data_IF_509495058916
#
_entry.id   IF_509495058916
#
_cell.length_a   1.000
_cell.length_b   1.000
_cell.length_c   1.000
_cell.angle_alpha   90.00
_cell.angle_beta   90.00
_cell.angle_gamma   90.00
#
_symmetry.space_group_name_H-M   'P 1'
#
loop_
_entity.id
_entity.type
_entity.pdbx_description
1 polymer ?
#
# COMPACT_ATOMS: atom_id res chain seq x y z
N UNK A 1 -16.15 1.73 22.11
CA UNK A 1 -15.74 0.28 21.36
C UNK A 1 -15.02 1.18 19.92
N UNK A 2 -13.92 1.28 19.31
CA UNK A 2 -13.75 2.14 18.40
C UNK A 2 -13.53 1.03 17.08
N UNK A 3 -14.58 1.02 16.20
CA UNK A 3 -15.09 0.55 15.08
C UNK A 3 -13.38 0.98 14.01
N UNK A 4 -12.89 -0.16 13.24
CA UNK A 4 -11.98 0.04 11.94
C UNK A 4 -12.51 -0.37 10.75
N UNK A 5 -12.12 -0.01 9.83
CA UNK A 5 -12.93 -0.39 8.32
C UNK A 5 -11.42 -0.83 7.55
N UNK A 6 -11.52 -1.82 7.17
CA UNK A 6 -10.13 -2.24 6.65
C UNK A 6 -10.84 -2.49 5.06
N UNK A 7 -10.49 -1.49 3.62
CA UNK A 7 -10.58 -1.72 2.18
C UNK A 7 -9.37 -1.61 1.61
N UNK A 8 -9.36 -2.85 0.73
CA UNK A 8 -8.33 -2.52 -0.24
C UNK A 8 -8.78 -1.85 -1.52
N UNK A 9 -7.84 -0.93 -1.82
CA UNK A 9 -8.24 -0.47 -3.57
C UNK A 9 -6.64 -0.37 -3.98
N UNK A 10 -6.93 -0.18 -5.72
CA UNK A 10 -5.35 0.46 -5.80
C UNK A 10 -5.51 1.10 -6.87
N UNK A 11 -4.44 1.59 -6.75
CA UNK A 11 -4.01 3.33 -7.17
C UNK A 11 -3.15 3.07 -8.50
N UNK A 12 -3.10 3.87 -9.62
CA UNK A 12 -2.81 4.48 -10.61
C UNK A 12 -2.31 5.78 -10.49
N UNK A 13 -0.80 6.05 -10.14
CA UNK A 13 -0.38 6.90 -9.93
C UNK A 13 0.02 7.84 -11.80
N UNK A 14 -1.15 8.54 -12.03
CA UNK A 14 -0.67 8.72 -13.26
C UNK A 14 0.38 9.77 -13.59
N UNK A 15 1.57 9.63 -13.98
CA UNK A 15 2.99 10.12 -14.51
C UNK A 15 2.80 11.88 -14.13
N UNK A 16 3.64 12.46 -13.35
CA UNK A 16 4.21 13.85 -13.77
C UNK A 16 6.13 13.76 -13.55
N UNK A 17 6.24 13.03 -14.83
CA UNK A 17 7.48 12.55 -15.10
C UNK A 17 8.07 13.04 -16.84
N UNK A 18 8.76 14.40 -16.75
CA UNK A 18 8.54 14.88 -18.35
C UNK A 18 9.06 13.78 -19.08
N UNK A 19 8.50 13.64 -20.52
CA UNK A 19 8.90 12.63 -21.41
C UNK A 19 10.24 12.77 -22.24
N UNK A 20 10.81 13.36 -21.52
CA UNK A 20 12.63 13.25 -22.25
C UNK A 20 14.03 11.55 -21.65
N UNK A 21 12.87 11.14 -20.39
CA UNK A 21 13.90 10.22 -20.15
C UNK A 21 13.51 8.53 -20.84
N UNK A 22 13.24 8.47 -21.97
CA UNK A 22 12.34 7.63 -22.57
C UNK A 22 13.58 7.25 -24.12
N UNK A 23 14.61 7.25 -24.23
CA UNK A 23 15.48 7.04 -25.21
C UNK A 23 16.47 6.23 -24.95
N UNK A 24 16.92 5.98 -23.79
CA UNK A 24 18.49 5.62 -23.39
C UNK A 24 18.40 4.28 -22.45
N UNK A 25 17.55 3.32 -22.37
CA UNK A 25 17.77 2.85 -21.15
C UNK A 25 17.02 1.22 -21.40
N UNK A 26 15.94 1.37 -21.84
CA UNK A 26 15.20 0.33 -22.22
C UNK A 26 14.44 -0.40 -23.50
N UNK A 27 16.07 -1.46 -24.27
CA UNK A 27 15.91 -2.68 -24.74
C UNK A 27 16.41 -3.95 -23.88
N UNK A 28 16.12 -4.41 -22.69
CA UNK A 28 15.90 -5.32 -21.95
C UNK A 28 14.68 -5.91 -21.72
N UNK A 29 15.14 -7.36 -21.42
CA UNK A 29 14.29 -7.89 -21.18
C UNK A 29 12.72 -7.55 -19.77
N UNK A 30 11.65 -8.14 -19.84
CA UNK A 30 11.08 -7.61 -18.58
C UNK A 30 11.14 -7.52 -17.09
N UNK A 31 12.29 -8.02 -16.59
CA UNK A 31 13.11 -8.30 -15.22
C UNK A 31 12.99 -6.44 -14.47
N UNK A 32 13.21 -5.45 -15.99
CA UNK A 32 13.99 -4.25 -15.55
C UNK A 32 12.51 -3.30 -15.18
N UNK A 33 11.28 -3.04 -15.62
CA UNK A 33 10.39 -2.22 -15.04
C UNK A 33 9.94 -2.98 -13.61
N UNK A 34 9.73 -4.21 -12.65
CA UNK A 34 9.69 -4.54 -11.69
C UNK A 34 10.67 -4.21 -10.95
N UNK A 35 12.25 -4.47 -11.14
CA UNK A 35 12.61 -4.16 -10.62
C UNK A 35 13.12 -2.65 -9.77
N UNK A 36 12.61 -1.42 -11.09
CA UNK A 36 12.29 0.04 -10.75
C UNK A 36 11.07 0.08 -9.87
N UNK A 37 10.21 -0.22 -10.25
CA UNK A 37 8.87 -0.56 -9.08
C UNK A 37 9.00 -0.96 -7.67
N UNK A 38 9.89 -2.39 -7.83
CA UNK A 38 10.17 -2.19 -6.28
C UNK A 38 11.35 -1.25 -5.59
N UNK A 39 12.30 -0.75 -6.63
CA UNK A 39 13.09 0.09 -6.13
C UNK A 39 12.18 1.25 -5.64
N UNK A 40 11.48 1.80 -6.42
CA UNK A 40 10.91 2.73 -6.16
C UNK A 40 9.81 3.30 -4.77
N UNK A 41 9.20 2.16 -4.87
CA UNK A 41 8.44 1.49 -3.19
C UNK A 41 9.23 1.31 -2.26
N UNK A 42 10.43 1.17 -2.28
CA UNK A 42 11.69 0.58 -1.62
C UNK A 42 11.94 1.97 -1.03
N UNK A 43 12.48 2.46 -2.05
CA UNK A 43 12.69 4.40 -1.46
C UNK A 43 11.65 5.28 -0.82
N UNK A 44 10.54 4.88 -1.47
CA UNK A 44 9.52 5.69 -0.83
C UNK A 44 8.80 5.80 0.73
N UNK A 45 8.83 4.19 0.87
CA UNK A 45 8.18 4.00 2.14
C UNK A 45 9.34 2.99 3.32
N UNK A 46 10.44 3.10 2.35
CA UNK A 46 11.50 2.96 3.18
C UNK A 46 11.99 4.67 4.02
N UNK A 47 11.78 5.48 3.51
CA UNK A 47 12.08 7.02 3.94
C UNK A 47 11.01 6.96 4.83
N UNK A 48 9.80 6.88 4.53
CA UNK A 48 8.93 7.13 5.65
C UNK A 48 9.32 6.19 6.61
N UNK A 49 9.83 5.09 7.14
CA UNK A 49 10.18 4.97 8.22
C UNK A 49 11.01 5.24 8.48
N UNK A 50 12.04 5.92 8.66
CA UNK A 50 13.24 6.80 9.00
C UNK A 50 12.29 8.20 9.45
N UNK A 51 11.06 8.62 8.71
CA UNK A 51 11.09 9.75 9.42
C UNK A 51 10.48 9.94 10.47
N UNK A 52 9.42 11.37 11.11
CA UNK A 52 8.93 11.84 11.69
C UNK A 52 7.54 11.05 11.25
N UNK A 53 7.12 9.86 12.09
CA UNK A 53 5.73 9.45 11.72
C UNK A 53 4.72 9.90 11.68
N UNK A 54 4.63 10.85 12.70
CA UNK A 54 3.18 11.46 12.61
C UNK A 54 3.21 12.33 11.79
N UNK A 55 3.74 13.84 11.39
CA UNK A 55 3.42 14.11 10.20
C UNK A 55 3.82 14.23 8.85
N UNK A 56 4.48 12.74 8.41
CA UNK A 56 4.50 12.20 7.04
C UNK A 56 4.32 11.54 6.89
N UNK A 57 3.83 10.09 7.28
CA UNK A 57 2.74 8.69 7.35
C UNK A 57 1.48 9.59 8.01
N UNK A 58 0.92 10.22 8.68
CA UNK A 58 -0.21 10.14 8.89
C UNK A 58 -0.79 11.73 7.64
N UNK A 59 0.00 12.50 7.36
CA UNK A 59 -0.18 12.83 6.04
C UNK A 59 -0.46 12.77 4.22
N UNK A 60 0.46 11.19 4.66
CA UNK A 60 0.31 9.85 3.71
C UNK A 60 -1.10 9.30 3.67
N UNK A 61 -1.32 9.26 4.94
CA UNK A 61 -2.74 8.16 4.72
C UNK A 61 -3.92 9.27 4.74
N UNK A 62 -3.94 11.02 5.27
CA UNK A 62 -4.82 11.57 5.23
C UNK A 62 -5.00 12.01 3.42
N UNK A 63 -3.47 11.95 2.96
CA UNK A 63 -3.55 12.42 1.16
C UNK A 63 -4.57 11.29 0.90
N UNK A 64 -4.43 9.96 0.77
CA UNK A 64 -4.83 8.85 0.00
C UNK A 64 -6.03 8.89 0.31
N UNK A 65 -6.59 9.16 1.62
CA UNK A 65 -7.94 9.69 1.73
C UNK A 65 -8.72 10.46 0.83
N UNK A 66 -8.01 11.71 1.08
CA UNK A 66 -8.57 13.02 0.16
C UNK A 66 -8.68 12.48 -1.34
N UNK A 67 -7.43 11.55 -1.81
CA UNK A 67 -8.24 10.70 -3.49
C UNK A 67 -9.57 10.32 -3.49
N UNK A 68 -9.75 9.55 -2.49
CA UNK A 68 -10.78 8.69 -2.64
C UNK A 68 -11.96 9.04 -1.33
N UNK A 69 -12.63 9.81 -1.75
CA UNK A 69 -13.93 10.45 -0.94
C UNK A 69 -14.92 9.68 -0.85
N UNK A 70 -14.92 8.45 -1.51
CA UNK A 70 -15.99 7.52 -1.93
C UNK A 70 -15.56 6.21 -0.83
N UNK A 71 -14.24 6.06 -0.06
CA UNK A 71 -14.45 4.74 0.35
C UNK A 71 -14.26 5.52 2.30
N UNK A 72 -14.45 4.49 3.44
CA UNK A 72 -14.08 5.29 4.53
C UNK A 72 -12.84 5.38 4.91
N UNK A 73 -12.61 6.71 4.72
CA UNK A 73 -11.00 7.15 5.24
C UNK A 73 -10.54 6.43 6.37
N UNK A 74 -9.48 5.78 6.29
CA UNK A 74 -8.84 5.38 7.60
C UNK A 74 -8.47 6.69 8.60
N UNK A 75 -9.27 6.98 10.13
CA UNK A 75 -9.12 7.38 10.68
C UNK A 75 -7.80 7.87 11.25
N UNK A 76 -7.27 9.01 10.90
CA UNK A 76 -5.84 9.70 11.53
C UNK A 76 -5.55 9.73 12.95
N UNK A 77 -6.70 10.57 13.36
CA UNK A 77 -6.84 10.71 15.12
C UNK A 77 -6.62 9.54 15.77
N UNK A 78 -6.04 9.94 17.20
CA UNK A 78 -5.71 8.80 18.26
C UNK A 78 -4.81 7.21 17.56
N UNK A 79 -4.67 7.70 16.64
CA UNK A 79 -3.61 6.44 16.14
C UNK A 79 -2.19 6.79 16.79
N UNK A 80 -1.61 6.11 17.17
CA UNK A 80 0.18 5.67 17.75
C UNK A 80 0.66 6.05 16.86
N UNK A 81 1.48 6.82 16.04
CA UNK A 81 2.69 6.28 15.19
C UNK A 81 3.38 5.79 15.24
N UNK A 82 3.92 6.19 16.21
CA UNK A 82 5.45 5.38 16.74
C UNK A 82 5.11 4.12 16.79
N UNK A 83 3.64 2.98 17.09
CA UNK A 83 3.61 1.94 17.34
C UNK A 83 3.07 1.40 15.94
N UNK A 84 3.16 2.06 14.84
CA UNK A 84 2.93 1.68 13.83
C UNK A 84 3.84 1.05 12.67
N UNK A 85 3.57 0.16 11.99
CA UNK A 85 4.98 -0.20 11.04
C UNK A 85 4.44 -0.80 9.70
N UNK A 86 6.12 -1.19 9.18
CA UNK A 86 5.30 -1.56 7.80
C UNK A 86 5.74 -3.03 7.58
N UNK A 87 5.35 -3.37 6.55
CA UNK A 87 5.83 -5.00 5.86
C UNK A 87 5.72 -4.77 4.47
N UNK A 88 7.03 -5.29 4.51
CA UNK A 88 7.54 -4.78 2.58
C UNK A 88 7.45 -6.22 2.26
N UNK A 89 6.48 -6.31 1.24
CA UNK A 89 6.58 -7.20 0.31
C UNK A 89 6.47 -9.33 1.34
N UNK A 90 5.29 -8.65 2.19
CA UNK A 90 4.64 -9.96 3.15
C UNK A 90 4.22 -11.04 1.94
N UNK A 91 4.86 -12.37 2.27
CA UNK A 91 3.96 -13.59 1.76
C UNK A 91 3.33 -14.06 2.92
N UNK A 92 2.05 -13.68 2.28
CA UNK A 92 0.49 -14.16 2.89
C UNK A 92 0.17 -14.88 2.14
N UNK A 93 -0.30 -16.39 2.75
CA UNK A 93 -0.70 -17.33 2.75
C UNK A 93 -2.58 -17.14 2.20
N UNK A 94 -2.81 -17.55 0.98
CA UNK A 94 -4.21 -17.17 0.57
C UNK A 94 -5.10 -18.08 -0.24
N UNK A 95 -5.84 -19.27 -0.12
CA UNK A 95 -6.27 -20.31 -0.96
C UNK A 95 -5.33 -21.25 -1.42
N UNK A 96 -4.27 -21.52 -0.52
CA UNK A 96 -3.16 -22.68 -1.29
C UNK A 96 -2.49 -21.81 -2.26
N UNK A 97 -2.17 -20.53 -2.57
CA UNK A 97 -1.42 -19.63 -2.87
C UNK A 97 -1.04 -18.50 -2.03
N UNK A 98 0.52 -17.92 -2.14
CA UNK A 98 0.91 -17.28 -1.73
C UNK A 98 0.27 -15.11 -2.37
N UNK A 99 0.20 -14.97 -1.73
CA UNK A 99 -0.34 -12.68 -1.90
C UNK A 99 0.83 -12.14 -1.54
N UNK A 100 1.80 -11.19 -2.34
CA UNK A 100 2.76 -10.50 -2.01
C UNK A 100 2.34 -8.93 -2.18
N UNK A 101 1.81 -8.43 -1.62
CA UNK A 101 1.53 -7.00 -1.92
C UNK A 101 3.07 -6.07 -1.59
N UNK A 102 2.81 -4.91 -1.76
CA UNK A 102 4.54 -3.94 -2.06
C UNK A 102 4.47 -3.87 -0.72
N UNK A 103 3.30 -3.14 -0.22
CA UNK A 103 3.73 -2.58 1.40
C UNK A 103 2.41 -2.42 1.75
N UNK A 104 2.54 -3.13 3.27
CA UNK A 104 1.44 -2.68 4.31
C UNK A 104 1.55 -2.04 5.44
N UNK A 105 0.86 -1.12 5.71
CA UNK A 105 1.23 -0.03 6.66
C UNK A 105 0.26 -0.96 7.61
N UNK A 106 0.61 -1.21 9.08
CA UNK A 106 -0.51 -1.71 10.02
C UNK A 106 -0.08 -0.76 11.36
N UNK A 107 -1.50 -0.42 11.85
CA UNK A 107 -1.67 0.33 13.20
C UNK A 107 -2.19 -0.35 14.27
N UNK A 108 -2.58 0.73 15.27
CA UNK A 108 -3.34 -0.18 15.98
C UNK A 108 -4.95 0.20 16.14
N UNK A 109 -5.36 0.31 15.04
CA UNK A 109 -6.98 0.50 14.49
C UNK A 109 -7.00 -0.18 13.35
N UNK A 110 -5.85 0.10 12.33
CA UNK A 110 -6.54 -0.41 11.07
C UNK A 110 -5.14 -1.38 9.83
N UNK A 111 -5.22 -1.79 8.71
CA UNK A 111 -4.14 -2.24 8.32
C UNK A 111 -4.67 -1.41 6.62
N UNK A 112 -3.77 -1.07 5.93
CA UNK A 112 -3.59 -0.18 4.87
C UNK A 112 -2.48 -1.25 3.75
N UNK A 113 -3.22 -1.99 3.42
CA UNK A 113 -2.47 -2.80 2.22
C UNK A 113 -2.36 -1.70 0.92
N UNK A 114 -1.10 -1.71 0.47
CA UNK A 114 -0.57 -0.75 -0.80
C UNK A 114 -0.47 -1.80 -1.88
N UNK A 115 -0.57 -1.82 -2.85
CA UNK A 115 0.16 -1.99 -4.47
C UNK A 115 0.60 -0.97 -5.39
N UNK A 116 1.84 -0.66 -5.62
CA UNK A 116 2.53 -0.10 -6.57
C UNK A 116 2.49 -0.18 -7.93
N UNK A 117 2.10 0.29 -9.21
CA UNK A 117 2.27 -0.35 -10.23
C UNK A 117 2.80 0.62 -10.99
N UNK A 118 3.77 0.42 -11.94
CA UNK A 118 4.66 1.77 -12.87
C UNK A 118 3.97 1.26 -13.85
N UNK A 119 3.49 2.50 -14.71
CA UNK A 119 2.80 2.33 -16.12
C UNK A 119 2.39 1.04 -16.73
N UNK A 120 1.41 0.25 -15.30
CA UNK A 120 0.97 -0.99 -15.71
C UNK A 120 -0.57 -1.00 -15.22
N UNK A 121 -1.08 -1.16 -15.40
CA UNK A 121 -2.78 -1.29 -14.80
C UNK A 121 -2.33 -2.77 -14.05
N UNK A 122 -3.82 -2.45 -12.84
CA UNK A 122 -3.39 -4.21 -12.28
C UNK A 122 -4.34 -5.15 -12.97
N UNK A 123 -3.72 -6.76 -12.08
CA UNK A 123 -4.57 -7.60 -12.45
C UNK A 123 -5.71 -7.19 -12.13
N UNK A 124 -6.47 -8.24 -12.82
CA UNK A 124 -8.43 -7.98 -12.91
C UNK A 124 -8.57 -8.92 -11.40
N UNK A 125 -8.38 -9.78 -11.12
CA UNK A 125 -8.49 -10.03 -9.34
C UNK A 125 -7.68 -9.48 -8.39
N UNK A 126 -6.52 -8.74 -8.68
CA UNK A 126 -5.70 -7.75 -8.17
C UNK A 126 -6.32 -6.95 -6.59
N UNK A 127 -6.80 -6.32 -6.52
CA UNK A 127 -7.91 -5.45 -5.65
C UNK A 127 -8.82 -6.36 -5.01
N UNK A 128 -9.27 -7.41 -5.31
CA UNK A 128 -9.65 -8.08 -4.41
C UNK A 128 -8.90 -9.30 -3.91
N UNK A 129 -7.89 -9.79 -3.88
CA UNK A 129 -6.82 -10.49 -3.74
C UNK A 129 -6.22 -9.70 -1.84
N UNK A 130 -5.74 -8.45 -2.72
CA UNK A 130 -5.50 -7.44 -1.58
C UNK A 130 -6.47 -6.84 -0.37
N UNK A 131 -7.62 -6.97 -1.08
CA UNK A 131 -8.95 -7.20 0.07
C UNK A 131 -8.69 -7.95 0.97
N UNK A 132 -8.92 -9.10 0.74
CA UNK A 132 -8.49 -10.29 1.59
C UNK A 132 -7.45 -10.61 2.51
N UNK A 133 -6.16 -10.21 2.08
CA UNK A 133 -5.22 -9.76 2.35
C UNK A 133 -4.98 -9.35 3.54
N UNK A 134 -5.92 -7.94 3.36
CA UNK A 134 -5.77 -7.13 4.29
C UNK A 134 -6.63 -7.23 5.41
N UNK A 135 -8.03 -8.44 4.77
CA UNK A 135 -8.83 -8.51 5.86
C UNK A 135 -8.10 -9.87 6.83
N UNK A 136 -7.26 -10.73 6.69
CA UNK A 136 -6.88 -11.58 7.31
C UNK A 136 -5.96 -10.89 8.21
N UNK A 137 -4.88 -10.38 7.49
CA UNK A 137 -4.00 -9.28 8.74
C UNK A 137 -4.60 -8.69 9.70
N UNK A 138 -5.39 -7.98 9.47
CA UNK A 138 -6.59 -7.29 10.60
C UNK A 138 -7.08 -8.33 11.62
N UNK A 139 -7.53 -9.47 10.97
CA UNK A 139 -8.11 -10.36 11.92
C UNK A 139 -7.00 -10.63 12.97
N UNK A 140 -6.34 -11.67 12.25
CA UNK A 140 -4.92 -11.69 13.16
C UNK A 140 -4.35 -10.84 14.03
N UNK A 141 -4.59 -9.73 13.96
CA UNK A 141 -4.54 -8.38 15.29
C UNK A 141 -5.35 -7.96 15.69
N UNK A 142 -6.78 -8.91 15.55
CA UNK A 142 -7.64 -8.36 16.58
C UNK A 142 -8.76 -7.41 16.41
N UNK A 143 -8.01 -6.89 15.07
CA UNK A 143 -8.90 -5.58 14.23
C UNK A 143 -10.63 -6.33 13.98
N UNK A 144 -11.50 -5.21 14.30
CA UNK A 144 -12.95 -5.37 13.44
C UNK A 144 -12.37 -5.31 11.90
N UNK A 145 -13.18 -6.35 11.38
CA UNK A 145 -13.12 -6.55 10.38
C UNK A 145 -14.87 -6.50 9.55
N UNK A 146 -15.67 -5.33 9.65
CA UNK A 146 -17.08 -5.41 8.85
C UNK A 146 -16.97 -4.69 7.81
N UNK A 147 -17.89 -6.49 7.19
CA UNK A 147 -18.60 -6.67 5.71
C UNK A 147 -19.35 -5.48 5.04
#
# INVERSE_FOLDING_TARGET
MLKAQLRSKVFQLDRVLPSKLHETVLDGPQSTWRDVEDILTSDFFGVLDYLPRKPFLASFVAHVALLNPQVETPAVDGIDWDASYFLFWPRIPMRGENTEPDVVIVTGKWVLVIEVKLDSALGTDQPQREFAVGKILAEDRGLSVDC
#
